data_IF_933972565573
#
_entry.id   IF_933972565573
#
_cell.length_a   1.000
_cell.length_b   1.000
_cell.length_c   1.000
_cell.angle_alpha   90.00
_cell.angle_beta   90.00
_cell.angle_gamma   90.00
#
_symmetry.space_group_name_H-M   'P 1'
#
loop_
_entity.id
_entity.type
_entity.pdbx_description
1 polymer ?
#
# COMPACT_ATOMS: atom_id res chain seq x y z
N UNK A 1 10.01 -10.06 -12.21
CA UNK A 1 8.80 -9.43 -11.62
C UNK A 1 8.21 -9.85 -10.53
N UNK A 2 8.16 -9.03 -9.57
CA UNK A 2 7.58 -9.82 -8.41
C UNK A 2 6.69 -8.62 -7.48
N UNK A 3 5.73 -8.76 -7.36
CA UNK A 3 4.97 -7.97 -6.30
C UNK A 3 5.13 -8.07 -5.06
N UNK A 4 5.31 -7.39 -4.21
CA UNK A 4 5.55 -7.28 -2.74
C UNK A 4 4.57 -7.00 -1.92
N UNK A 5 3.24 -7.50 -1.38
CA UNK A 5 2.73 -6.68 -0.90
C UNK A 5 2.67 -6.16 0.44
N UNK A 6 2.22 -5.17 1.22
CA UNK A 6 2.08 -4.54 2.31
C UNK A 6 1.07 -3.93 2.68
N UNK A 7 0.99 -4.07 3.82
CA UNK A 7 -0.36 -3.62 4.95
C UNK A 7 0.42 -2.14 5.25
N UNK A 8 -0.38 -0.94 4.28
CA UNK A 8 -0.03 0.45 5.06
C UNK A 8 -0.46 0.54 6.07
N UNK A 9 -0.02 1.57 6.99
CA UNK A 9 -0.74 1.93 8.01
C UNK A 9 -1.91 2.91 8.39
N UNK A 10 -2.48 2.05 9.12
CA UNK A 10 -4.02 2.68 9.18
C UNK A 10 -4.18 3.87 9.13
N UNK A 11 -4.32 4.76 7.73
CA UNK A 11 -4.28 6.12 7.68
C UNK A 11 -5.86 6.42 8.01
N UNK A 12 -6.53 6.16 9.01
CA UNK A 12 -7.32 6.77 9.13
C UNK A 12 -7.82 8.40 9.56
N UNK A 13 -6.85 9.28 9.20
CA UNK A 13 -6.71 10.72 9.15
C UNK A 13 -5.94 11.06 8.01
N UNK A 14 -5.64 10.73 7.59
CA UNK A 14 -4.36 11.09 6.31
C UNK A 14 -4.78 11.45 5.22
N UNK A 15 -5.16 12.22 4.82
CA UNK A 15 -5.76 12.80 3.58
C UNK A 15 -4.57 13.56 2.39
N UNK A 16 -3.31 13.30 3.70
CA UNK A 16 -1.83 13.72 3.15
C UNK A 16 -1.40 12.33 2.60
N UNK A 17 -0.75 12.46 0.77
CA UNK A 17 0.25 11.75 0.47
C UNK A 17 0.95 12.38 1.22
N UNK A 18 1.97 11.26 1.62
CA UNK A 18 4.13 11.87 1.90
C UNK A 18 4.08 13.02 1.04
N UNK A 19 3.79 14.24 1.44
CA UNK A 19 4.43 15.33 0.63
C UNK A 19 5.74 14.84 0.48
N UNK A 20 6.69 14.97 -0.57
CA UNK A 20 7.94 14.73 -0.68
C UNK A 20 8.72 15.89 -0.02
N UNK A 21 9.56 15.80 1.16
CA UNK A 21 9.98 16.96 1.42
C UNK A 21 11.22 17.91 0.46
N UNK A 22 10.60 18.40 -0.21
CA UNK A 22 11.60 19.40 -1.29
C UNK A 22 12.03 20.55 0.39
N UNK A 23 13.28 19.92 0.86
CA UNK A 23 13.70 21.12 1.82
C UNK A 23 15.34 20.99 1.29
N UNK A 24 15.71 21.60 0.37
CA UNK A 24 17.04 21.68 -0.13
C UNK A 24 18.20 22.37 1.07
N UNK A 25 18.73 21.85 1.88
CA UNK A 25 19.88 22.05 3.05
C UNK A 25 20.99 21.69 2.12
N UNK A 26 22.30 22.66 2.20
CA UNK A 26 23.33 22.30 1.60
C UNK A 26 24.65 21.40 2.21
N UNK A 27 24.64 20.06 1.23
CA UNK A 27 26.35 19.67 2.23
C UNK A 27 26.08 18.00 2.42
N UNK A 28 25.18 17.76 2.91
CA UNK A 28 24.86 16.18 3.34
C UNK A 28 24.21 15.62 2.76
N UNK A 29 24.31 14.23 2.42
CA UNK A 29 23.17 13.44 1.57
C UNK A 29 23.07 12.71 2.89
N UNK A 30 21.71 12.45 2.91
CA UNK A 30 21.60 11.98 4.69
C UNK A 30 21.37 10.28 3.72
N UNK A 31 22.31 9.54 4.70
CA UNK A 31 22.74 8.52 4.57
C UNK A 31 21.89 7.36 4.51
N UNK A 32 20.34 8.13 5.48
CA UNK A 32 19.09 7.57 5.48
C UNK A 32 18.78 7.54 4.03
N UNK A 33 19.09 6.38 2.89
CA UNK A 33 17.74 6.21 2.12
C UNK A 33 16.29 6.05 2.56
N UNK A 34 15.42 7.18 2.08
CA UNK A 34 14.21 7.05 2.88
C UNK A 34 13.54 5.60 2.61
N UNK A 35 13.90 5.09 3.72
CA UNK A 35 13.43 3.74 4.28
C UNK A 35 11.75 4.08 3.66
N UNK A 36 11.32 3.65 2.62
CA UNK A 36 9.91 3.13 2.93
C UNK A 36 9.12 2.32 3.70
N UNK A 37 8.77 3.13 4.56
CA UNK A 37 8.19 2.20 5.66
C UNK A 37 6.90 1.79 5.26
N UNK A 38 7.05 0.70 4.60
CA UNK A 38 5.57 -0.15 3.90
C UNK A 38 4.96 -0.74 4.80
N UNK A 39 5.24 -0.61 5.97
CA UNK A 39 4.53 -1.46 6.89
C UNK A 39 5.33 -2.86 7.02
N UNK A 40 3.57 -3.74 6.88
CA UNK A 40 4.00 -5.33 7.34
C UNK A 40 3.46 -5.82 5.90
N UNK A 41 4.66 -6.78 5.62
CA UNK A 41 4.55 -7.98 4.24
C UNK A 41 3.70 -8.68 4.33
N UNK A 42 2.33 -8.75 3.81
CA UNK A 42 1.83 -9.34 3.75
C UNK A 42 2.11 -10.30 2.91
N UNK A 43 2.98 -10.62 2.01
CA UNK A 43 2.99 -11.62 0.67
C UNK A 43 3.58 -10.90 -0.52
N UNK A 44 4.17 -11.86 -1.10
CA UNK A 44 4.95 -11.89 -2.54
C UNK A 44 3.88 -12.45 -3.28
N UNK A 45 3.96 -11.78 -4.41
CA UNK A 45 2.72 -12.60 -5.69
C UNK A 45 3.53 -11.56 -7.05
N UNK A 46 3.15 -12.87 -7.78
CA UNK A 46 3.55 -12.79 -9.45
C UNK A 46 2.59 -11.53 -10.09
N UNK A 47 1.74 -11.24 -9.46
CA UNK A 47 0.90 -9.94 -10.14
C UNK A 47 -0.52 -9.21 -9.31
N UNK A 48 -0.28 -8.43 -10.11
CA UNK A 48 -1.27 -7.63 -9.25
C UNK A 48 -2.30 -7.76 -9.02
N UNK A 49 -3.44 -8.44 -9.69
CA UNK A 49 -4.34 -8.95 -9.83
C UNK A 49 -4.51 -10.46 -8.59
N UNK A 50 -3.32 -11.13 -8.57
CA UNK A 50 -2.77 -11.97 -7.37
C UNK A 50 -3.19 -11.37 -5.84
N UNK A 51 -2.14 -10.28 -5.93
CA UNK A 51 -2.24 -9.72 -4.71
C UNK A 51 -3.76 -9.51 -4.15
N UNK A 52 -4.54 -8.36 -5.15
CA UNK A 52 -5.50 -8.33 -4.90
C UNK A 52 -6.68 -9.83 -4.36
N UNK A 53 -6.55 -10.28 -4.86
CA UNK A 53 -7.47 -11.64 -5.08
C UNK A 53 -6.59 -11.77 -3.55
N UNK A 54 -5.71 -11.90 -3.21
CA UNK A 54 -5.19 -12.51 -1.87
C UNK A 54 -6.21 -11.53 -0.11
N UNK A 55 -6.11 -9.67 -0.76
CA UNK A 55 -6.82 -8.97 0.25
C UNK A 55 -8.26 -9.32 0.40
N UNK A 56 -8.73 -9.66 -0.88
CA UNK A 56 -10.24 -10.16 -1.02
C UNK A 56 -10.50 -11.37 -0.29
N UNK A 57 -9.41 -12.42 -0.27
CA UNK A 57 -9.71 -13.49 0.28
C UNK A 57 -10.18 -13.34 1.72
N UNK A 58 -8.33 -12.54 2.48
CA UNK A 58 -8.29 -12.23 3.43
C UNK A 58 -9.24 -10.83 4.36
N UNK A 59 -9.72 -10.36 3.29
CA UNK A 59 -11.16 -9.21 4.20
C UNK A 59 -12.64 -10.39 4.18
N UNK A 60 -12.65 -11.50 3.35
CA UNK A 60 -13.68 -12.40 3.35
C UNK A 60 -13.97 -12.91 4.51
N UNK A 61 -12.35 -13.88 5.02
CA UNK A 61 -12.05 -15.03 5.98
C UNK A 61 -12.43 -13.84 7.37
N UNK A 62 -11.78 -12.73 7.48
CA UNK A 62 -12.01 -11.94 8.72
C UNK A 62 -13.87 -11.71 8.98
N UNK A 63 -14.47 -12.02 7.68
CA UNK A 63 -15.59 -12.12 7.67
C UNK A 63 -16.33 -10.71 7.23
N UNK A 64 -15.37 -9.80 6.78
CA UNK A 64 -15.92 -8.47 6.20
C UNK A 64 -16.11 -8.76 4.71
N UNK A 65 -16.39 -7.65 4.13
CA UNK A 65 -16.71 -7.46 2.73
C UNK A 65 -16.07 -6.59 2.58
N UNK A 66 -16.03 -6.57 1.02
CA UNK A 66 -15.26 -5.41 0.30
C UNK A 66 -16.26 -4.77 -0.67
N UNK A 67 -16.37 -3.61 -0.55
CA UNK A 67 -17.39 -2.66 -1.33
C UNK A 67 -16.75 -1.97 -2.35
N UNK A 68 -15.62 -1.64 -2.30
CA UNK A 68 -15.02 -0.94 -3.35
C UNK A 68 -13.07 -0.83 -3.15
N UNK A 69 -12.44 -0.84 -4.20
CA UNK A 69 -11.30 -0.75 -4.50
C UNK A 69 -10.78 0.04 -5.54
N UNK A 70 -10.13 1.11 -4.85
CA UNK A 70 -9.45 2.06 -5.37
C UNK A 70 -7.94 2.16 -5.33
N UNK A 71 -7.61 2.37 -6.66
CA UNK A 71 -6.13 2.61 -6.78
C UNK A 71 -5.77 3.56 -7.50
N UNK A 72 -4.66 3.97 -7.12
CA UNK A 72 -3.80 5.25 -7.14
C UNK A 72 -2.92 5.13 -8.33
N UNK A 73 -2.30 5.91 -9.62
CA UNK A 73 -1.41 5.71 -10.22
C UNK A 73 -0.42 5.17 -9.87
N UNK A 74 0.25 4.16 -10.32
CA UNK A 74 1.61 3.66 -10.07
C UNK A 74 2.89 4.35 -10.63
N UNK A 75 3.99 4.43 -9.51
CA UNK A 75 4.86 5.61 -9.57
C UNK A 75 6.15 4.68 -9.85
N UNK A 76 6.55 4.93 -11.28
CA UNK A 76 7.39 4.51 -12.02
C UNK A 76 8.86 4.96 -11.41
N UNK A 77 8.75 5.88 -10.25
CA UNK A 77 10.19 6.24 -9.80
C UNK A 77 10.75 5.46 -8.80
N UNK A 78 9.13 4.66 -7.85
CA UNK A 78 9.60 3.90 -6.73
C UNK A 78 9.20 2.78 -6.81
N UNK A 79 8.71 2.49 -7.84
CA UNK A 79 7.89 1.19 -8.40
C UNK A 79 6.79 0.59 -7.34
N UNK A 80 5.66 1.60 -6.57
CA UNK A 80 4.71 1.27 -5.71
C UNK A 80 3.72 2.10 -6.31
N UNK A 81 2.36 1.02 -6.13
CA UNK A 81 1.27 1.46 -6.48
C UNK A 81 0.20 1.69 -4.95
N UNK A 82 -0.67 2.53 -5.06
CA UNK A 82 -1.23 2.33 -3.93
C UNK A 82 -2.46 2.18 -4.03
N UNK A 83 -3.18 1.08 -3.15
CA UNK A 83 -4.45 0.27 -3.23
C UNK A 83 -5.19 0.76 -1.92
N UNK A 84 -6.29 1.21 -1.99
CA UNK A 84 -7.40 1.15 -0.77
C UNK A 84 -8.65 0.66 -1.03
N UNK A 85 -8.68 -0.49 -0.06
CA UNK A 85 -9.57 -1.26 -0.50
C UNK A 85 -10.81 -0.61 0.58
N UNK A 86 -12.32 -0.31 0.41
CA UNK A 86 -12.74 -0.11 1.50
C UNK A 86 -13.72 -1.43 1.79
N UNK A 87 -13.84 -1.55 3.27
CA UNK A 87 -14.00 -2.63 3.64
C UNK A 87 -15.72 -2.34 4.69
N UNK A 88 -16.43 -3.42 4.19
CA UNK A 88 -17.65 -3.42 5.34
C UNK A 88 -17.85 -3.95 6.45
N UNK A 89 -17.82 -3.71 7.62
CA UNK A 89 -17.87 -4.83 9.08
C UNK A 89 -19.67 -4.92 9.28
N UNK A 90 -19.22 -5.80 10.10
CA UNK A 90 -20.66 -6.66 10.51
C UNK A 90 -21.11 -5.81 11.47
N UNK A 91 -20.76 -4.79 11.63
CA UNK A 91 -21.25 -4.09 12.39
C UNK A 91 -22.61 -2.65 11.66
N UNK A 92 -22.12 -3.12 10.51
CA UNK A 92 -22.24 -2.29 9.30
C UNK A 92 -21.32 -0.58 9.01
N UNK A 93 -20.64 -0.65 9.78
CA UNK A 93 -19.71 0.43 10.09
C UNK A 93 -18.54 0.04 8.63
N UNK A 94 -17.75 1.17 7.56
CA UNK A 94 -17.24 0.75 7.10
C UNK A 94 -15.47 1.20 7.52
N UNK A 95 -14.83 0.14 6.78
CA UNK A 95 -13.29 1.08 7.03
C UNK A 95 -12.49 1.19 5.61
N UNK A 96 -11.81 1.95 5.82
CA UNK A 96 -10.79 1.89 4.73
C UNK A 96 -9.16 1.23 4.80
N UNK A 97 -8.85 0.09 4.29
CA UNK A 97 -7.83 -0.51 4.25
C UNK A 97 -7.28 -0.13 2.74
N UNK A 98 -5.28 0.28 3.57
CA UNK A 98 -4.42 0.69 2.70
C UNK A 98 -3.19 -0.32 2.16
N UNK A 99 -3.01 -0.57 1.57
CA UNK A 99 -2.18 -1.74 1.09
C UNK A 99 -0.77 -0.53 -0.01
N UNK A 100 0.43 -0.93 0.06
CA UNK A 100 1.63 -0.85 -1.06
C UNK A 100 1.70 -2.27 -1.85
N UNK A 101 2.01 -2.11 -3.39
CA UNK A 101 2.03 -2.88 -4.25
C UNK A 101 3.51 -2.09 -4.85
N UNK A 102 5.19 -3.07 -3.76
CA UNK A 102 6.07 -2.57 -4.52
C UNK A 102 6.08 -3.86 -5.69
N UNK A 103 7.18 -3.31 -7.05
CA UNK A 103 7.25 -3.96 -7.63
C UNK A 103 8.61 -4.24 -7.86
N UNK A 104 9.37 -5.41 -7.33
CA UNK A 104 10.45 -5.72 -7.52
C UNK A 104 10.57 -5.98 -9.09
N UNK A 105 11.86 -5.48 -9.80
CA UNK A 105 12.24 -5.81 -11.38
C UNK A 105 13.38 -6.55 -11.23
N UNK A 106 13.80 -6.55 -9.75
CA UNK A 106 15.61 -7.29 -9.35
C UNK A 106 16.32 -7.03 -10.52
N UNK A 107 17.81 -5.64 -9.98
CA UNK A 107 18.62 -4.88 -10.23
C UNK A 107 19.85 -5.87 -10.01
#
# INVERSE_FOLDING_TARGET
>A
MTIELYKAPDVSNTTEHPESPVSNVAGELPDDEPGLDFGDLLGTFSSREDAIAHINQQTTDQGLAVLDTQSSPYNEYTHVEWLTVIVKQKDQSTQNESYYLVTDEGY
#
